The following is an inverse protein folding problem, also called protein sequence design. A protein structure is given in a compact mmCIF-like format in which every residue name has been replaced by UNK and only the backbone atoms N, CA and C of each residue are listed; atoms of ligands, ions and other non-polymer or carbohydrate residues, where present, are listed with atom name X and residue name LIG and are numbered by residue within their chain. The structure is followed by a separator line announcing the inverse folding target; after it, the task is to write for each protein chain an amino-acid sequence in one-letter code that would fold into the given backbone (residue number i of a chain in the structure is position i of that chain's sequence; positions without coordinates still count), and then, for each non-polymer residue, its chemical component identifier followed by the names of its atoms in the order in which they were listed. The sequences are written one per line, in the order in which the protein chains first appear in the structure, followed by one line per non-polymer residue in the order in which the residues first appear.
data_IF_585408148572
#
_entry.id   IF_585408148572
#
_cell.length_a   1.000
_cell.length_b   1.000
_cell.length_c   1.000
_cell.angle_alpha   90.00
_cell.angle_beta   90.00
_cell.angle_gamma   90.00
#
_symmetry.space_group_name_H-M   'P 1'
#
loop_
_entity.id
_entity.type
_entity.pdbx_description
1 polymer ?
#
# COMPACT_ATOMS: atom_id res chain seq x y z
N UNK A 1 8.83 9.06 -5.34
CA UNK A 1 7.53 8.53 -5.09
C UNK A 1 6.80 8.98 -5.97
N UNK A 2 7.74 8.99 -7.54
CA UNK A 2 6.96 9.22 -8.50
C UNK A 2 6.18 8.62 -9.14
N UNK A 3 6.29 7.16 -9.43
CA UNK A 3 4.83 6.36 -9.78
C UNK A 3 3.63 6.60 -8.84
N UNK A 4 3.80 6.77 -7.83
CA UNK A 4 2.51 7.09 -6.75
C UNK A 4 1.93 8.21 -7.18
N UNK A 5 2.72 9.33 -7.46
CA UNK A 5 2.64 10.68 -8.20
C UNK A 5 1.46 10.84 -9.30
N UNK A 6 1.84 9.81 -10.02
CA UNK A 6 1.48 9.74 -11.73
C UNK A 6 0.46 8.89 -11.65
N UNK A 7 0.14 7.66 -10.74
CA UNK A 7 -1.20 7.27 -10.97
C UNK A 7 -1.87 7.87 -9.97
N UNK A 8 -2.09 9.06 -9.23
CA UNK A 8 -2.78 10.60 -8.75
C UNK A 8 -3.03 11.33 -9.98
N UNK A 9 -2.34 11.58 -10.76
CA UNK A 9 -2.59 12.56 -11.69
C UNK A 9 -3.09 12.23 -12.89
N UNK A 10 -2.71 10.54 -12.95
CA UNK A 10 -4.02 10.49 -13.99
C UNK A 10 -5.10 10.10 -13.58
N UNK A 11 -5.35 9.78 -12.12
CA UNK A 11 -6.64 9.87 -11.77
C UNK A 11 -7.17 8.12 -11.81
N UNK A 12 -6.38 7.11 -11.47
CA UNK A 12 -5.97 6.13 -11.21
C UNK A 12 -6.58 5.78 -9.73
N UNK A 13 -8.38 4.75 -10.28
CA UNK A 13 -8.95 4.70 -8.82
C UNK A 13 -8.98 3.41 -8.14
N UNK A 14 -7.96 2.37 -8.86
CA UNK A 14 -8.46 1.36 -8.63
C UNK A 14 -7.26 0.59 -8.08
N UNK A 15 -7.20 -0.53 -7.21
CA UNK A 15 -6.54 -1.39 -6.50
C UNK A 15 -5.03 -1.11 -7.20
N UNK A 16 -3.96 -0.81 -6.43
CA UNK A 16 -2.57 -1.08 -6.41
C UNK A 16 -2.09 -2.81 -6.31
N UNK A 17 -2.13 -3.63 -7.05
CA UNK A 17 -1.68 -4.73 -6.36
C UNK A 17 -0.20 -4.95 -6.54
N UNK A 18 0.55 -5.68 -5.60
CA UNK A 18 2.28 -6.22 -5.44
C UNK A 18 1.71 -7.20 -6.58
N UNK A 19 2.52 -7.26 -7.69
CA UNK A 19 2.72 -8.08 -8.69
C UNK A 19 3.38 -9.44 -8.17
N UNK A 20 4.64 -9.30 -7.37
CA UNK A 20 6.02 -10.27 -7.18
C UNK A 20 6.24 -9.61 -6.04
N UNK A 21 6.00 -10.29 -4.86
CA UNK A 21 6.80 -10.39 -3.15
C UNK A 21 8.05 -11.42 -3.04
N UNK A 22 8.89 -11.13 -2.37
CA UNK A 22 10.40 -11.71 -1.74
C UNK A 22 9.65 -12.85 -0.85
N UNK A 23 10.30 -14.30 -1.39
CA UNK A 23 10.21 -15.63 -0.31
C UNK A 23 10.95 -14.90 0.92
N UNK A 24 10.25 -14.92 2.65
CA UNK A 24 10.91 -14.49 3.48
C UNK A 24 10.73 -15.56 4.21
N UNK A 25 11.75 -15.18 5.29
CA UNK A 25 11.95 -16.43 6.62
C UNK A 25 10.70 -16.73 7.56
N UNK A 26 10.29 -17.45 7.71
CA UNK A 26 8.94 -16.95 8.57
C UNK A 26 7.82 -18.61 8.90
N UNK A 27 6.74 -18.40 9.26
CA UNK A 27 5.59 -19.54 9.59
C UNK A 27 5.30 -19.37 8.33
N UNK A 28 4.36 -17.96 7.79
CA UNK A 28 3.88 -18.03 6.56
C UNK A 28 4.71 -16.52 5.72
N UNK A 29 5.59 -16.99 4.85
CA UNK A 29 6.65 -16.11 4.31
C UNK A 29 5.61 -15.24 3.52
N UNK A 30 4.82 -15.83 2.13
CA UNK A 30 3.92 -15.60 1.64
C UNK A 30 2.86 -14.14 2.27
N UNK A 31 1.97 -14.61 3.25
CA UNK A 31 1.39 -13.55 3.71
C UNK A 31 1.62 -12.77 4.46
N UNK A 32 2.96 -12.93 4.56
CA UNK A 32 3.68 -11.64 5.41
C UNK A 32 4.29 -10.56 4.84
N UNK A 33 5.08 -11.24 3.58
CA UNK A 33 5.35 -10.71 2.73
C UNK A 33 4.38 -9.92 1.97
N UNK A 34 3.90 -10.10 1.31
CA UNK A 34 2.55 -9.36 1.07
C UNK A 34 1.51 -8.10 2.18
N UNK A 35 2.05 -8.64 3.18
CA UNK A 35 1.17 -7.90 4.26
C UNK A 35 2.15 -6.53 4.44
N UNK A 36 3.48 -6.90 4.25
CA UNK A 36 4.44 -5.73 4.25
C UNK A 36 4.08 -4.57 2.77
N UNK A 37 4.07 -5.35 1.85
CA UNK A 37 3.84 -4.39 0.47
C UNK A 37 2.98 -3.44 0.94
N UNK A 38 1.63 -4.36 0.91
CA UNK A 38 0.22 -3.49 1.19
C UNK A 38 0.49 -2.31 2.31
N UNK A 39 1.17 -2.61 3.54
CA UNK A 39 1.39 -1.82 3.97
C UNK A 39 1.95 -0.44 3.82
N UNK A 40 3.05 -0.72 2.94
CA UNK A 40 4.05 0.29 2.07
C UNK A 40 3.53 0.89 0.92
N UNK A 41 2.69 0.33 0.02
CA UNK A 41 2.09 1.04 -0.71
C UNK A 41 0.74 1.91 0.02
N UNK A 42 0.27 1.26 1.27
CA UNK A 42 -0.65 2.68 2.00
C UNK A 42 0.26 3.21 2.49
N UNK A 43 1.34 3.62 3.25
CA UNK A 43 1.93 4.79 3.33
C UNK A 43 2.44 5.34 2.50
N UNK A 44 2.88 5.18 1.20
CA UNK A 44 3.11 5.93 0.03
C UNK A 44 1.93 6.75 -0.60
N UNK A 45 0.89 6.20 -0.64
CA UNK A 45 -0.43 6.69 -0.73
C UNK A 45 -0.66 7.82 0.41
N UNK A 46 -0.68 7.95 1.47
CA UNK A 46 -0.43 8.35 2.82
C UNK A 46 0.20 9.85 2.62
N UNK A 47 1.80 9.30 2.05
CA UNK A 47 2.48 10.31 1.88
C UNK A 47 1.69 11.19 0.98
N UNK A 48 1.80 11.21 -0.29
CA UNK A 48 1.34 11.93 -1.36
C UNK A 48 -0.43 12.71 -0.87
N UNK A 49 -0.97 12.66 0.20
CA UNK A 49 -1.95 12.86 0.36
C UNK A 49 -3.41 12.49 -0.33
N UNK A 50 -3.50 10.82 -0.58
CA UNK A 50 -4.67 10.65 -1.82
C UNK A 50 -5.72 10.12 -0.43
N UNK A 51 -7.05 10.68 -1.05
CA UNK A 51 -7.46 11.00 -0.15
C UNK A 51 -8.71 9.69 0.20
N UNK A 52 -8.61 8.74 1.51
CA UNK A 52 -8.91 7.19 1.24
C UNK A 52 -9.78 6.90 2.49
N UNK A 53 -10.39 6.20 2.48
CA UNK A 53 -11.09 5.80 3.86
C UNK A 53 -10.46 4.12 3.64
N UNK A 54 -9.23 4.65 5.11
CA UNK A 54 -9.09 3.12 5.77
C UNK A 54 -9.91 2.92 6.68
N UNK A 55 -10.27 1.85 6.85
CA UNK A 55 -11.05 1.39 7.52
C UNK A 55 -10.32 1.24 9.17
N UNK A 56 -9.13 0.90 9.21
CA UNK A 56 -8.60 0.84 10.21
C UNK A 56 -7.13 1.71 10.99
N UNK A 57 -7.61 2.75 10.48
CA UNK A 57 -7.27 3.58 11.17
C UNK A 57 -7.87 4.58 11.68
N UNK A 58 -7.76 4.06 13.41
CA UNK A 58 -8.22 4.97 14.30
C UNK A 58 -8.00 6.26 14.02
N UNK A 59 -9.03 7.08 13.90
CA UNK A 59 -8.70 8.69 14.12
C UNK A 59 -8.45 8.58 15.42
N UNK A 60 -7.40 9.31 15.70
CA UNK A 60 -6.31 8.99 17.35
C UNK A 60 -7.25 10.26 17.82
N UNK A 61 -6.81 10.72 19.02
CA UNK A 61 -7.46 10.64 20.26
C UNK A 61 -8.98 11.25 20.20
#
# INVERSE_FOLDING_TARGET
FECIKVYQEVGYKYMLMPDHVPHIAGGDPQGTAFAFVYGYITALLQAIGEPRKQAWVTKGP
#
